data_IF_587709349395
#
_entry.id   IF_587709349395
#
_cell.length_a   1.000
_cell.length_b   1.000
_cell.length_c   1.000
_cell.angle_alpha   90.00
_cell.angle_beta   90.00
_cell.angle_gamma   90.00
#
_symmetry.space_group_name_H-M   'P 1'
#
loop_
_entity.id
_entity.type
_entity.pdbx_description
1 polymer ?
#
# COMPACT_ATOMS: atom_id res chain seq x y z
N UNK A 1 -19.60 10.76 -4.90
CA UNK A 1 -18.67 9.61 -4.34
C UNK A 1 -17.41 10.36 -3.38
N UNK A 2 -17.54 10.10 -2.02
CA UNK A 2 -16.32 10.69 -1.38
C UNK A 2 -14.81 9.29 -1.62
N UNK A 3 -13.77 10.09 -1.70
CA UNK A 3 -13.00 9.50 -2.38
C UNK A 3 -11.32 9.94 -1.43
N UNK A 4 -10.50 9.28 -0.77
CA UNK A 4 -9.58 9.08 0.05
C UNK A 4 -8.49 8.60 -1.10
N UNK A 5 -6.50 8.76 -0.92
CA UNK A 5 -6.00 8.28 -1.29
C UNK A 5 -4.93 8.17 -0.21
N UNK A 6 -4.21 7.24 0.10
CA UNK A 6 -3.20 7.00 0.73
C UNK A 6 -2.18 6.93 0.44
N UNK A 7 -0.56 7.21 0.42
CA UNK A 7 0.48 7.53 -0.10
C UNK A 7 1.20 7.03 0.83
N UNK A 8 1.84 5.75 0.45
CA UNK A 8 2.73 5.33 1.91
C UNK A 8 4.42 4.87 1.19
N UNK A 9 5.18 4.71 1.82
CA UNK A 9 6.29 4.14 1.63
C UNK A 9 7.31 5.15 1.85
N UNK A 10 8.64 4.95 0.56
CA UNK A 10 9.30 5.95 0.12
C UNK A 10 9.26 6.62 -1.24
N UNK A 11 9.76 8.26 -0.89
CA UNK A 11 8.95 9.26 -1.26
C UNK A 11 9.55 9.24 -2.85
N UNK A 12 9.41 8.05 -3.76
CA UNK A 12 10.63 8.21 -4.81
C UNK A 12 9.49 8.45 -6.14
N UNK A 13 10.19 9.00 -6.89
CA UNK A 13 9.44 9.32 -8.50
C UNK A 13 8.30 10.57 -8.29
N UNK A 14 7.86 10.97 -7.12
CA UNK A 14 7.15 11.82 -6.96
C UNK A 14 6.89 12.72 -7.36
N UNK A 15 7.44 13.35 -8.54
CA UNK A 15 7.27 14.54 -9.60
C UNK A 15 6.96 13.87 -10.99
N UNK A 16 7.63 12.73 -11.40
CA UNK A 16 7.53 11.90 -12.10
C UNK A 16 6.06 11.25 -12.45
N UNK A 17 5.74 10.79 -11.44
CA UNK A 17 4.41 9.91 -11.27
C UNK A 17 3.37 10.37 -11.28
N UNK A 18 3.25 11.96 -10.36
CA UNK A 18 2.11 12.84 -10.36
C UNK A 18 1.20 12.98 -11.76
N UNK A 19 2.08 13.02 -12.58
CA UNK A 19 1.08 12.95 -13.71
C UNK A 19 0.00 11.75 -14.75
N UNK A 20 0.40 10.78 -13.91
CA UNK A 20 -0.30 9.67 -14.28
C UNK A 20 -1.39 9.73 -12.88
N UNK A 21 -0.87 9.69 -11.36
CA UNK A 21 -2.55 9.98 -10.58
C UNK A 21 -3.28 11.12 -10.92
N UNK A 22 -2.44 12.21 -11.21
CA UNK A 22 -3.30 13.97 -11.81
C UNK A 22 -4.32 13.35 -12.90
N UNK A 23 -3.90 12.27 -14.02
CA UNK A 23 -5.17 12.00 -14.75
C UNK A 23 -5.85 10.73 -14.18
N UNK A 24 -5.51 9.21 -13.75
CA UNK A 24 -6.12 8.56 -13.28
C UNK A 24 -6.79 8.78 -12.33
N UNK A 25 -7.05 9.87 -10.80
CA UNK A 25 -6.97 9.51 -10.09
C UNK A 25 -7.54 11.06 -9.29
N UNK A 26 -6.57 11.79 -9.38
CA UNK A 26 -6.71 13.35 -8.78
C UNK A 26 -7.64 14.04 -9.16
N UNK A 27 -7.71 14.39 -10.51
CA UNK A 27 -8.79 15.13 -11.52
C UNK A 27 -9.75 14.65 -11.46
N UNK A 28 -10.37 13.53 -11.80
CA UNK A 28 -11.50 12.80 -12.00
C UNK A 28 -11.94 12.32 -10.66
N UNK A 29 -11.22 12.26 -9.67
CA UNK A 29 -12.25 11.86 -8.75
C UNK A 29 -12.06 12.65 -7.09
N UNK A 30 -11.45 13.78 -7.31
CA UNK A 30 -10.74 14.91 -6.32
C UNK A 30 -10.57 14.27 -5.12
N UNK A 31 -9.90 13.56 -4.87
CA UNK A 31 -9.66 12.47 -3.68
C UNK A 31 -9.25 13.58 -2.45
N UNK A 32 -9.52 13.62 -1.09
CA UNK A 32 -8.83 14.07 -0.17
C UNK A 32 -7.41 13.33 -0.17
N UNK A 33 -5.80 13.39 0.25
CA UNK A 33 -4.62 12.99 0.01
C UNK A 33 -4.36 12.88 1.39
N UNK A 34 -3.55 11.62 1.70
CA UNK A 34 -3.29 11.11 3.04
C UNK A 34 -2.18 10.90 2.82
N UNK A 35 -0.52 10.99 3.02
CA UNK A 35 0.67 10.80 3.34
C UNK A 35 1.65 10.66 4.22
N UNK A 36 1.61 8.94 4.61
CA UNK A 36 2.94 9.00 5.25
C UNK A 36 4.17 8.56 4.83
N UNK A 37 5.37 8.86 4.79
CA UNK A 37 6.63 9.04 4.23
C UNK A 37 8.11 9.07 4.85
N UNK A 38 8.93 8.27 4.33
CA UNK A 38 10.25 8.21 5.03
C UNK A 38 11.07 9.41 4.65
N UNK A 39 11.43 9.70 6.00
CA UNK A 39 12.60 11.15 5.81
C UNK A 39 13.92 10.29 4.34
N UNK A 40 13.83 10.60 3.56
CA UNK A 40 14.92 10.08 2.68
C UNK A 40 16.05 11.17 1.69
N UNK A 41 17.40 10.32 1.73
CA UNK A 41 18.09 11.22 1.31
C UNK A 41 18.87 10.44 0.30
N UNK A 42 18.51 10.59 -0.79
CA UNK A 42 19.61 9.77 -1.88
C UNK A 42 19.48 9.87 -2.86
N UNK A 43 20.27 9.07 -4.31
CA UNK A 43 20.34 9.40 -5.55
C UNK A 43 18.60 9.59 -6.41
N UNK A 44 18.07 8.90 -5.03
CA UNK A 44 16.29 8.57 -5.92
C UNK A 44 15.68 10.02 -5.60
N UNK A 45 16.35 10.75 -4.83
CA UNK A 45 15.35 12.25 -4.64
C UNK A 45 16.79 13.10 -4.57
N UNK A 46 17.15 13.49 -5.24
CA UNK A 46 18.32 14.12 -4.77
C UNK A 46 17.85 15.88 -4.51
N UNK A 47 16.65 16.40 -4.51
CA UNK A 47 15.68 17.48 -3.82
C UNK A 47 15.69 17.45 -1.96
N UNK A 48 16.56 18.12 -1.36
CA UNK A 48 16.21 18.30 -0.12
C UNK A 48 14.67 18.73 0.11
N UNK A 49 14.00 19.40 -0.85
CA UNK A 49 12.67 19.23 -0.10
C UNK A 49 11.47 18.25 -0.57
N UNK A 50 11.42 17.09 -0.29
CA UNK A 50 10.46 16.44 -0.50
C UNK A 50 8.65 16.93 0.35
N UNK A 51 8.78 17.70 1.04
CA UNK A 51 7.92 17.88 1.94
C UNK A 51 6.64 18.98 0.69
N UNK A 52 8.16 20.23 0.61
CA UNK A 52 7.10 21.23 -0.30
C UNK A 52 6.81 20.23 -1.82
N UNK A 53 7.64 19.83 -2.12
CA UNK A 53 7.39 18.79 -3.45
C UNK A 53 6.04 18.17 -3.52
N UNK A 54 5.52 17.07 -2.40
CA UNK A 54 4.26 16.31 -1.77
C UNK A 54 3.27 17.65 -1.82
N UNK A 55 3.82 18.31 -0.80
CA UNK A 55 2.30 19.71 -0.78
C UNK A 55 1.93 19.91 -1.79
N UNK A 56 2.89 20.86 -2.67
CA UNK A 56 2.58 21.52 -4.05
C UNK A 56 2.06 20.42 -5.02
N UNK A 57 2.27 19.03 -4.81
CA UNK A 57 1.74 18.18 -6.11
C UNK A 57 0.69 17.90 -5.84
N UNK A 58 0.50 17.26 -4.80
CA UNK A 58 -0.76 16.70 -3.77
C UNK A 58 -1.77 17.24 -3.21
N UNK A 59 -1.55 18.53 -2.64
CA UNK A 59 -1.79 19.25 -1.76
C UNK A 59 -2.95 18.06 -0.43
N UNK A 60 -2.10 17.28 0.44
CA UNK A 60 -2.35 16.39 1.23
C UNK A 60 -3.46 17.06 2.39
N UNK A 61 -4.05 16.23 3.44
CA UNK A 61 -4.82 16.97 4.52
C UNK A 61 -3.81 16.50 4.85
N UNK A 62 -3.23 15.39 5.22
CA UNK A 62 -1.90 15.08 6.59
C UNK A 62 -0.79 14.94 5.57
N UNK A 63 0.39 15.08 5.86
CA UNK A 63 1.39 15.01 5.28
C UNK A 63 2.50 14.85 7.29
N UNK A 64 2.89 12.97 6.84
CA UNK A 64 3.91 12.95 8.03
C UNK A 64 4.94 12.43 7.57
N UNK A 65 5.89 12.52 7.66
CA UNK A 65 7.26 12.23 7.41
C UNK A 65 8.13 12.24 8.80
N UNK A 66 8.43 10.78 8.14
CA UNK A 66 9.58 10.21 9.78
C UNK A 66 11.00 9.33 9.29
N UNK A 67 11.75 9.63 10.48
CA UNK A 67 12.98 9.21 10.03
C UNK A 67 12.90 7.98 9.68
N UNK A 68 13.80 6.95 9.63
CA UNK A 68 13.64 5.72 9.36
C UNK A 68 13.74 4.67 10.61
N UNK A 69 12.80 4.25 10.62
CA UNK A 69 12.07 3.09 12.15
C UNK A 69 13.23 1.63 12.39
N UNK A 70 14.22 1.43 13.00
CA UNK A 70 14.26 -0.04 13.51
C UNK A 70 12.95 -0.79 13.55
N UNK A 71 12.65 -1.84 13.58
CA UNK A 71 11.65 -2.43 13.58
C UNK A 71 12.38 -3.85 14.10
N UNK A 72 11.96 -5.37 15.57
CA UNK A 72 12.73 -6.08 15.97
C UNK A 72 11.97 -7.33 14.47
N UNK A 73 12.99 -7.65 14.27
CA UNK A 73 12.92 -8.58 12.99
C UNK A 73 13.15 -10.53 13.68
N UNK A 74 13.29 -9.94 14.63
CA UNK A 74 14.37 -11.37 15.28
C UNK A 74 12.92 -12.70 15.13
N UNK A 75 12.04 -12.54 15.34
CA UNK A 75 10.97 -13.73 14.81
C UNK A 75 11.12 -14.03 13.65
N UNK A 76 11.20 -13.65 12.79
CA UNK A 76 11.43 -14.21 11.30
C UNK A 76 12.98 -14.62 10.94
N UNK A 77 13.26 -15.71 10.91
CA UNK A 77 14.19 -16.13 10.87
C UNK A 77 14.60 -17.37 9.92
N UNK A 78 13.44 -18.40 9.57
CA UNK A 78 13.54 -19.59 8.55
C UNK A 78 12.46 -19.39 7.46
N UNK A 79 11.41 -18.61 7.43
CA UNK A 79 10.73 -18.80 6.25
C UNK A 79 10.94 -17.68 5.41
N UNK A 80 11.96 -16.89 5.32
CA UNK A 80 12.35 -15.48 4.73
C UNK A 80 12.57 -15.85 3.12
N UNK A 81 11.70 -15.26 2.38
CA UNK A 81 11.84 -15.27 1.11
C UNK A 81 13.37 -14.96 0.15
N UNK A 82 14.41 -15.66 -0.04
CA UNK A 82 15.96 -15.53 0.01
C UNK A 82 16.05 -13.93 -0.92
N UNK A 83 14.73 -13.45 -1.89
CA UNK A 83 15.55 -12.80 -2.86
C UNK A 83 15.73 -11.69 -3.27
N UNK A 84 14.85 -10.86 -2.11
CA UNK A 84 14.87 -9.12 -2.56
C UNK A 84 14.30 -8.57 -1.43
N UNK A 85 13.79 -8.71 -0.71
CA UNK A 85 13.37 -7.96 0.22
C UNK A 85 13.12 -8.26 2.04
N UNK A 86 14.04 -7.28 3.03
CA UNK A 86 14.43 -8.63 4.06
C UNK A 86 13.06 -7.94 4.91
N UNK A 87 13.11 -8.55 5.96
CA UNK A 87 11.75 -8.37 7.09
C UNK A 87 11.87 -6.84 7.64
N UNK A 88 13.09 -5.81 8.13
CA UNK A 88 12.85 -4.80 8.14
C UNK A 88 12.27 -4.03 7.06
N UNK A 89 12.04 -4.50 5.79
CA UNK A 89 11.85 -3.48 4.66
C UNK A 89 10.36 -3.94 4.13
N UNK A 90 9.74 -5.12 4.48
CA UNK A 90 8.40 -5.15 4.73
C UNK A 90 7.60 -4.66 5.93
N UNK A 91 7.95 -4.90 7.32
CA UNK A 91 7.73 -4.32 7.99
C UNK A 91 7.60 -3.00 7.97
N UNK A 92 8.83 -2.04 7.78
CA UNK A 92 8.50 -0.57 7.35
C UNK A 92 7.58 -0.69 6.09
N UNK A 93 7.22 -1.02 5.04
CA UNK A 93 5.92 -0.88 4.45
C UNK A 93 4.88 -0.84 4.98
N UNK A 94 4.43 -1.79 5.34
CA UNK A 94 3.09 -2.11 6.30
C UNK A 94 3.09 -0.97 7.41
N UNK A 95 4.04 -0.71 8.42
CA UNK A 95 4.08 0.35 9.46
C UNK A 95 3.68 1.98 8.26
N UNK A 96 4.32 2.28 7.49
CA UNK A 96 3.61 3.36 6.64
C UNK A 96 1.89 3.09 5.94
N UNK A 97 2.09 1.92 5.20
CA UNK A 97 0.84 2.15 4.97
C UNK A 97 -0.10 2.21 6.01
N UNK A 98 0.05 1.36 7.50
CA UNK A 98 -1.03 1.63 8.48
C UNK A 98 -1.10 3.05 8.79
N UNK A 99 0.16 3.62 8.90
CA UNK A 99 -0.18 5.38 9.26
C UNK A 99 -0.89 6.15 8.40
N UNK A 100 -0.83 6.00 7.09
CA UNK A 100 -1.38 6.55 5.63
C UNK A 100 -2.68 6.75 6.11
N UNK A 101 -3.31 5.41 6.54
CA UNK A 101 -4.43 4.92 6.21
C UNK A 101 -5.10 5.31 7.47
N UNK A 102 -4.22 5.36 8.82
CA UNK A 102 -4.78 5.86 10.26
C UNK A 102 -4.70 7.23 10.28
N UNK A 103 -4.37 8.03 9.57
CA UNK A 103 -4.36 9.58 8.79
C UNK A 103 -5.59 9.55 8.35
N UNK A 104 -6.09 9.07 7.27
CA UNK A 104 -7.71 8.85 6.96
C UNK A 104 -8.85 8.68 7.95
N UNK A 105 -8.22 7.36 8.81
CA UNK A 105 -9.35 7.31 9.78
C UNK A 105 -10.00 7.93 10.80
N UNK A 106 -8.80 8.67 11.34
CA UNK A 106 -8.82 10.24 12.08
C UNK A 106 -9.24 11.07 11.37
N UNK A 107 -9.25 11.38 10.44
CA UNK A 107 -9.56 12.77 9.46
C UNK A 107 -11.63 12.49 9.50
N UNK A 108 -11.68 11.07 9.52
CA UNK A 108 -13.03 10.88 9.63
C UNK A 108 -13.51 10.78 10.39
N UNK A 109 -13.13 10.31 11.68
CA UNK A 109 -13.78 10.86 13.16
C UNK A 109 -13.63 11.92 13.72
N UNK A 110 -13.06 13.00 13.45
CA UNK A 110 -13.10 14.49 13.58
C UNK A 110 -14.15 14.64 12.63
N UNK A 111 -14.41 14.75 11.26
CA UNK A 111 -14.96 15.28 10.67
C UNK A 111 -16.69 14.49 10.40
N UNK A 112 -16.62 13.45 11.01
CA UNK A 112 -18.34 12.71 11.01
C UNK A 112 -18.39 12.09 9.89
N UNK A 113 -17.55 11.29 9.07
CA UNK A 113 -17.79 10.84 7.80
C UNK A 113 -17.49 9.56 7.62
N UNK A 114 -17.68 8.60 6.74
CA UNK A 114 -16.57 7.76 5.80
C UNK A 114 -16.27 8.35 4.74
N UNK A 115 -15.41 7.71 4.24
CA UNK A 115 -15.09 7.36 2.51
C UNK A 115 -15.92 6.48 2.20
N UNK A 116 -16.55 6.81 0.91
CA UNK A 116 -16.89 5.52 0.01
C UNK A 116 -15.75 4.43 -0.37
N UNK A 117 -15.08 5.30 -1.19
CA UNK A 117 -13.60 4.26 -1.30
C UNK A 117 -12.47 5.20 -0.87
N UNK A 118 -11.44 4.19 -0.21
CA UNK A 118 -10.05 4.86 -0.10
C UNK A 118 -9.32 3.59 -1.05
N UNK A 119 -8.19 4.75 -1.18
CA UNK A 119 -6.87 3.93 -2.27
C UNK A 119 -5.74 3.82 -1.09
N UNK A 120 -5.43 2.50 -1.45
CA UNK A 120 -4.03 2.57 -1.13
C UNK A 120 -2.78 2.57 -2.45
N UNK A 121 -1.66 3.64 -2.26
CA UNK A 121 -0.94 3.61 -2.96
C UNK A 121 0.56 3.98 -2.91
N UNK A 122 1.49 3.08 -3.73
CA UNK A 122 2.81 3.77 -3.21
C UNK A 122 3.10 5.35 -4.26
N UNK A 123 4.51 6.24 -3.96
CA UNK A 123 4.47 7.18 -4.89
C UNK A 123 5.30 6.55 -6.30
N UNK A 124 5.65 5.64 -6.21
CA UNK A 124 6.84 5.27 -7.64
C UNK A 124 5.90 4.19 -8.33
N UNK A 125 5.12 3.98 -8.38
CA UNK A 125 3.38 3.32 -8.85
C UNK A 125 3.40 4.08 -9.71
N UNK A 126 2.62 3.79 -11.22
CA UNK A 126 1.66 4.92 -12.16
C UNK A 126 0.44 3.54 -12.60
N UNK A 127 -0.69 4.54 -12.32
CA UNK A 127 -1.55 4.05 -13.34
C UNK A 127 -2.11 4.52 -14.24
N UNK A 128 -2.50 4.15 -15.59
CA UNK A 128 -3.35 5.13 -16.97
C UNK A 128 -4.49 5.29 -16.72
N UNK A 129 -5.01 4.25 -16.41
CA UNK A 129 -6.72 4.47 -16.14
C UNK A 129 -7.00 3.50 -15.15
N UNK A 130 -8.49 3.64 -14.70
CA UNK A 130 -9.15 3.28 -13.48
C UNK A 130 -10.70 3.98 -13.08
N UNK A 131 -11.83 2.44 -13.17
CA UNK A 131 -12.69 2.82 -12.45
C UNK A 131 -12.75 2.99 -11.64
N UNK A 132 -13.18 3.60 -10.41
CA UNK A 132 -13.51 2.90 -9.01
C UNK A 132 -14.74 2.83 -8.97
N UNK A 133 -15.17 1.99 -7.94
CA UNK A 133 -16.24 1.32 -7.89
C UNK A 133 -17.07 0.84 -6.22
N UNK A 134 -17.90 1.22 -5.63
CA UNK A 134 -18.14 1.09 -4.28
C UNK A 134 -18.69 -0.40 -4.07
N UNK A 135 -17.77 -1.44 -3.33
CA UNK A 135 -17.91 -2.76 -3.16
C UNK A 135 -17.89 -3.01 -1.72
N UNK A 136 -17.94 -4.58 -1.55
CA UNK A 136 -17.51 -4.77 -0.14
C UNK A 136 -16.31 -5.44 -0.70
N UNK A 137 -15.62 -5.40 -1.37
CA UNK A 137 -14.15 -6.16 -1.91
C UNK A 137 -12.95 -5.10 -1.75
N UNK A 138 -12.34 -5.81 -1.38
CA UNK A 138 -10.85 -4.67 -1.71
C UNK A 138 -10.44 -5.46 -3.33
N UNK A 139 -10.30 -4.12 -3.81
CA UNK A 139 -9.78 -4.79 -5.44
C UNK A 139 -7.96 -4.59 -5.83
N UNK A 140 -7.29 -4.91 -6.35
CA UNK A 140 -6.14 -5.01 -6.33
C UNK A 140 -5.60 -4.98 -7.53
N UNK A 141 -4.35 -4.71 -7.89
CA UNK A 141 -4.04 -4.75 -9.61
C UNK A 141 -3.58 -6.50 -9.52
N UNK A 142 -4.02 -6.98 -10.77
CA UNK A 142 -3.44 -8.36 -11.22
C UNK A 142 -2.02 -8.29 -11.16
N UNK A 143 -1.30 -8.90 -10.48
CA UNK A 143 0.11 -9.62 -10.43
C UNK A 143 0.82 -10.69 -11.16
N UNK A 144 0.98 -11.54 -12.26
CA UNK A 144 1.31 -12.23 -12.95
C UNK A 144 2.50 -13.35 -12.76
N UNK A 145 3.04 -12.27 -11.51
CA UNK A 145 4.61 -13.10 -11.48
C UNK A 145 4.56 -13.87 -10.17
N UNK A 146 3.26 -14.03 -9.32
CA UNK A 146 3.14 -14.90 -8.27
C UNK A 146 2.70 -16.18 -7.74
N UNK A 147 2.69 -16.64 -9.07
CA UNK A 147 2.65 -17.87 -9.11
C UNK A 147 2.95 -19.26 -8.56
N UNK A 148 4.05 -18.71 -7.65
CA UNK A 148 4.66 -20.08 -6.92
C UNK A 148 5.14 -19.79 -5.59
N UNK A 149 4.30 -18.32 -4.84
CA UNK A 149 4.46 -18.24 -3.60
C UNK A 149 2.69 -18.82 -3.13
N UNK A 150 2.76 -20.10 -2.09
CA UNK A 150 1.62 -20.00 -1.60
C UNK A 150 1.71 -20.42 -0.30
N UNK A 151 0.39 -20.32 0.70
CA UNK A 151 0.24 -20.72 1.57
C UNK A 151 -1.10 -21.18 2.18
N UNK A 152 -1.02 -22.60 2.62
CA UNK A 152 -2.04 -23.37 3.51
C UNK A 152 -2.82 -22.48 4.38
N UNK A 153 -4.48 -22.46 4.65
CA UNK A 153 -5.64 -22.05 5.94
C UNK A 153 -6.22 -22.42 5.10
N UNK A 154 -7.63 -23.00 6.57
CA UNK A 154 -8.10 -23.82 6.58
C UNK A 154 -8.73 -24.77 5.60
N UNK A 155 -7.78 -25.81 5.83
CA UNK A 155 -7.72 -26.70 4.23
C UNK A 155 -7.58 -25.92 2.30
N UNK A 156 -7.28 -24.73 1.94
CA UNK A 156 -7.49 -23.77 1.19
C UNK A 156 -5.70 -23.52 0.69
N UNK A 157 -5.67 -23.50 -0.14
CA UNK A 157 -4.61 -22.91 -0.46
C UNK A 157 -4.25 -21.78 -1.71
N UNK A 158 -3.38 -20.87 -1.08
CA UNK A 158 -4.19 -19.25 -1.22
C UNK A 158 -2.56 -19.07 -1.82
N UNK A 159 -2.48 -18.11 -2.68
CA UNK A 159 -1.32 -17.62 -3.64
C UNK A 159 -1.43 -16.01 -3.07
N UNK A 160 -0.25 -15.08 -2.98
CA UNK A 160 -0.05 -13.94 -2.62
C UNK A 160 -0.85 -12.67 -3.84
N UNK A 161 -1.59 -11.90 -3.18
CA UNK A 161 -1.84 -10.29 -4.10
C UNK A 161 -0.79 -9.35 -3.81
N UNK A 162 -0.93 -8.63 -4.97
CA UNK A 162 -0.55 -7.39 -5.28
C UNK A 162 -0.59 -6.53 -4.03
N UNK A 163 0.38 -6.05 -3.24
CA UNK A 163 0.89 -5.07 -2.00
C UNK A 163 0.93 -3.75 -2.41
N UNK A 164 1.24 -3.44 -3.95
CA UNK A 164 1.61 -2.02 -4.22
C UNK A 164 0.60 -0.94 -4.55
N UNK A 165 -1.15 -1.96 -5.02
CA UNK A 165 -1.96 -0.55 -5.11
C UNK A 165 -3.41 -1.51 -4.71
N UNK A 166 -4.16 -0.91 -3.83
CA UNK A 166 -5.28 -1.19 -3.49
C UNK A 166 -6.17 -0.67 -3.58
N UNK A 167 -7.49 -0.70 -3.57
CA UNK A 167 -9.08 0.34 -2.91
C UNK A 167 -9.97 -0.98 -2.66
N UNK A 168 -11.01 -0.67 -1.78
CA UNK A 168 -12.37 -0.48 -1.17
C UNK A 168 -13.12 0.22 -0.36
N UNK A 169 -13.91 -0.32 0.52
CA UNK A 169 -14.59 0.20 1.16
C UNK A 169 -13.89 0.95 2.78
N UNK A 170 -13.88 2.28 3.32
CA UNK A 170 -12.95 2.76 4.20
C UNK A 170 -12.88 1.63 5.30
N UNK A 171 -13.99 0.69 5.91
CA UNK A 171 -13.76 -0.02 6.58
C UNK A 171 -12.54 -1.34 6.27
N UNK A 172 -12.78 -1.53 5.13
CA UNK A 172 -11.90 -3.00 4.23
C UNK A 172 -10.41 -2.31 4.70
N UNK A 173 -10.03 -1.14 3.70
CA UNK A 173 -9.15 -0.55 4.10
C UNK A 173 -8.34 -0.43 5.41
N UNK A 174 -9.05 -0.39 6.80
CA UNK A 174 -8.78 -0.02 7.57
C UNK A 174 -8.46 -1.72 7.73
N UNK A 175 -9.19 -2.50 7.67
CA UNK A 175 -8.72 -4.01 7.94
C UNK A 175 -7.27 -4.02 7.09
N UNK A 176 -7.38 -3.99 5.52
CA UNK A 176 -5.62 -3.97 5.42
C UNK A 176 -4.82 -3.34 5.96
N UNK A 177 -5.09 -1.95 6.65
CA UNK A 177 -4.08 -1.80 7.27
C UNK A 177 -3.59 -1.88 8.25
N UNK A 178 -4.61 -2.88 9.24
CA UNK A 178 -4.61 -3.67 9.89
C UNK A 178 -3.67 -4.81 9.98
N UNK A 179 -2.99 -5.33 8.69
CA UNK A 179 -1.83 -6.35 8.53
C UNK A 179 -0.82 -5.70 9.43
N UNK A 180 -0.19 -4.53 9.35
CA UNK A 180 1.03 -4.27 10.28
C UNK A 180 1.10 -4.90 11.69
N UNK A 181 -0.15 -5.17 12.25
CA UNK A 181 -0.34 -5.76 13.69
C UNK A 181 -0.23 -7.03 13.74
N UNK A 182 -0.97 -7.92 12.66
CA UNK A 182 -1.11 -9.32 12.51
C UNK A 182 0.08 -10.57 12.00
N UNK A 183 1.20 -9.37 11.01
CA UNK A 183 2.75 -10.04 10.58
C UNK A 183 2.48 -11.26 11.41
N UNK A 184 3.30 -10.67 12.74
CA UNK A 184 3.98 -11.71 13.66
C UNK A 184 3.25 -13.31 14.09
N UNK A 185 1.52 -12.78 13.97
CA UNK A 185 0.67 -13.92 14.08
C UNK A 185 0.47 -14.95 13.44
N UNK A 186 0.36 -14.38 12.17
CA UNK A 186 0.52 -15.00 10.61
C UNK A 186 1.67 -15.87 10.40
N UNK A 187 2.67 -15.29 10.39
CA UNK A 187 4.24 -15.84 10.59
C UNK A 187 4.10 -17.28 11.82
N UNK A 188 4.02 -16.72 12.79
CA UNK A 188 4.14 -17.68 13.64
C UNK A 188 3.15 -18.97 13.83
N UNK A 189 1.42 -18.19 14.19
CA UNK A 189 0.35 -18.90 14.25
C UNK A 189 -0.07 -20.02 12.94
N UNK A 190 -0.18 -19.41 11.80
CA UNK A 190 -0.45 -19.84 10.66
C UNK A 190 0.34 -20.42 9.33
N UNK A 191 1.66 -20.09 10.30
CA UNK A 191 2.56 -20.71 8.67
C UNK A 191 3.08 -20.07 7.44
N UNK A 192 2.26 -18.69 7.26
CA UNK A 192 2.77 -18.01 6.34
C UNK A 192 4.51 -17.42 6.68
N UNK A 193 5.03 -17.78 5.35
CA UNK A 193 6.02 -17.24 4.24
C UNK A 193 6.25 -15.77 4.43
N UNK A 194 7.51 -15.30 5.19
CA UNK A 194 7.62 -14.01 5.34
C UNK A 194 7.63 -13.45 3.46
N UNK A 195 6.62 -12.98 3.08
CA UNK A 195 6.63 -12.30 2.06
C UNK A 195 5.13 -11.52 2.09
N UNK A 196 5.53 -10.17 1.91
CA UNK A 196 4.20 -9.14 1.80
C UNK A 196 3.34 -9.81 0.97
N UNK A 197 3.20 -9.93 0.42
CA UNK A 197 1.77 -10.59 -0.54
C UNK A 197 1.29 -11.75 -0.27
N UNK A 198 1.90 -12.60 0.51
CA UNK A 198 1.56 -13.68 1.47
C UNK A 198 0.36 -13.21 2.41
N UNK A 199 1.42 -12.16 3.16
CA UNK A 199 0.98 -11.65 4.29
C UNK A 199 -0.90 -11.12 4.47
N UNK A 200 -0.60 -10.25 3.10
CA UNK A 200 -1.50 -9.18 2.53
C UNK A 200 -2.31 -10.36 2.71
N UNK A 201 -3.05 -11.33 1.72
CA UNK A 201 -3.89 -12.44 1.61
C UNK A 201 -4.26 -13.26 2.73
N UNK A 202 -2.93 -13.55 2.94
CA UNK A 202 -3.68 -14.49 4.88
C UNK A 202 -4.67 -13.54 5.99
N UNK A 203 -3.51 -12.23 5.81
CA UNK A 203 -4.92 -11.12 6.43
C UNK A 203 -6.37 -10.87 5.99
N UNK A 204 -6.27 -10.99 5.13
CA UNK A 204 -7.93 -10.60 4.22
C UNK A 204 -8.64 -12.04 4.03
N UNK A 205 -8.35 -12.96 4.49
CA UNK A 205 -9.24 -14.27 4.60
C UNK A 205 -9.29 -14.85 5.83
N UNK A 206 -8.09 -14.19 7.06
CA UNK A 206 -8.49 -14.29 8.80
C UNK A 206 -9.57 -13.75 8.80
N UNK A 207 -9.70 -12.09 7.86
CA UNK A 207 -11.17 -11.66 8.37
C UNK A 207 -12.20 -11.43 7.23
N UNK A 208 -12.01 -12.78 6.40
CA UNK A 208 -13.52 -12.58 5.60
C UNK A 208 -13.44 -11.96 4.70
N UNK A 209 -12.57 -10.82 4.06
CA UNK A 209 -12.76 -10.05 3.29
C UNK A 209 -12.46 -10.82 1.88
N UNK A 210 -13.11 -10.72 0.57
CA UNK A 210 -13.15 -10.62 -0.37
C UNK A 210 -12.17 -9.69 -1.53
N UNK A 211 -11.15 -10.82 -1.99
CA UNK A 211 -10.71 -9.79 -2.93
C UNK A 211 -10.62 -9.79 -4.08
N UNK A 212 -11.02 -9.12 -5.27
CA UNK A 212 -11.19 -8.58 -6.80
C UNK A 212 -9.59 -8.40 -7.02
N UNK A 213 -9.40 -9.33 -8.30
CA UNK A 213 -7.76 -8.82 -9.24
C UNK A 213 -7.97 -8.46 -10.28
N UNK A 214 -7.79 -6.93 -10.56
CA UNK A 214 -8.34 -6.37 -11.46
C UNK A 214 -7.07 -6.38 -12.68
N UNK A 215 -7.33 -6.54 -13.55
CA UNK A 215 -5.94 -6.13 -14.87
C UNK A 215 -6.11 -4.39 -15.15
N UNK A 216 -4.99 -3.80 -14.54
CA UNK A 216 -4.59 -2.72 -14.41
C UNK A 216 -3.87 -2.75 -15.79
N UNK A 217 -3.44 -1.21 -16.58
CA UNK A 217 -2.35 -0.79 -17.47
C UNK A 217 -1.68 0.08 -15.95
N UNK A 218 -0.92 -0.38 -15.24
CA UNK A 218 -0.13 -0.28 -14.22
C UNK A 218 1.76 -0.60 -14.23
N UNK A 219 2.24 0.21 -13.57
CA UNK A 219 4.09 -0.16 -13.62
C UNK A 219 4.53 0.12 -12.37
N UNK A 220 6.02 0.13 -12.25
CA UNK A 220 6.53 0.59 -11.35
C UNK A 220 7.72 1.81 -12.12
N UNK A 221 7.86 2.67 -11.68
CA UNK A 221 8.52 3.70 -12.16
C UNK A 221 10.05 3.43 -11.71
N UNK A 222 11.15 3.35 -12.34
CA UNK A 222 12.60 3.05 -12.10
C UNK A 222 13.56 3.85 -12.54
N UNK A 223 14.64 3.89 -12.18
CA UNK A 223 16.06 4.70 -12.81
C UNK A 223 16.01 4.56 -14.14
N UNK A 224 15.84 3.48 -14.90
CA UNK A 224 15.93 3.15 -15.99
C UNK A 224 14.71 3.01 -17.28
N UNK A 225 13.73 3.91 -16.52
CA UNK A 225 12.48 3.94 -17.26
C UNK A 225 11.24 3.15 -16.58
N UNK A 226 10.03 3.98 -17.50
CA UNK A 226 9.06 3.36 -16.96
C UNK A 226 8.82 1.86 -17.70
N UNK A 227 9.10 1.07 -16.71
CA UNK A 227 8.93 -0.45 -16.66
C UNK A 227 7.56 -0.68 -16.67
N UNK A 228 6.84 -1.27 -18.02
CA UNK A 228 5.32 -1.77 -17.90
C UNK A 228 5.07 -3.26 -16.94
#
# INVERSE_FOLDING_TARGET
MKVAICFSGLPRFVEQTHRYWSRSILAPYNPDVFVHTWRWSDKWNPNHNIAEQIQSLYNPKVLQIESAKHFDTGIYTDRVWPHRTTPQTVISQWYSIKQSIGHKAKYEEVMGFNYDVVIRARFDWFLKEIQLEQNDMINVALTPTLAGHRFSYDDQTYTGINDQFGFGSSKNMDTYAGLFDNMSSLYANHGVDFCSELFLKGHLVENNIEVNEIPLNNGITRLEGIMP
#
